data_IF_474635537421
#
_entry.id   IF_474635537421
#
_cell.length_a   1.000
_cell.length_b   1.000
_cell.length_c   1.000
_cell.angle_alpha   90.00
_cell.angle_beta   90.00
_cell.angle_gamma   90.00
#
_symmetry.space_group_name_H-M   'P 1'
#
loop_
_entity.id
_entity.type
_entity.pdbx_description
1 polymer ?
#
# COMPACT_ATOMS: atom_id res chain seq x y z
N UNK A 1 29.54 40.75 -7.41
CA UNK A 1 28.47 39.71 -7.83
C UNK A 1 29.05 38.64 -7.34
N UNK A 2 28.24 37.62 -6.02
CA UNK A 2 28.69 36.40 -6.09
C UNK A 2 27.51 35.20 -6.54
N UNK A 3 27.82 34.28 -7.28
CA UNK A 3 27.37 33.53 -7.78
C UNK A 3 26.40 32.81 -6.99
N UNK A 4 24.87 32.83 -7.57
CA UNK A 4 23.67 31.62 -6.33
C UNK A 4 24.00 30.59 -6.11
N UNK A 5 23.36 30.26 -4.81
CA UNK A 5 23.84 29.20 -4.05
C UNK A 5 22.89 28.04 -4.83
N UNK A 6 23.26 27.26 -4.84
CA UNK A 6 22.86 25.67 -5.52
C UNK A 6 21.54 25.52 -4.65
N UNK A 7 20.85 25.49 -4.61
CA UNK A 7 19.75 24.70 -3.93
C UNK A 7 19.39 23.40 -4.40
N UNK A 8 20.13 22.72 -4.21
CA UNK A 8 20.00 21.05 -4.11
C UNK A 8 17.94 20.99 -4.17
N UNK A 9 17.72 20.61 -5.37
CA UNK A 9 16.39 20.45 -4.76
C UNK A 9 16.09 18.67 -4.09
N UNK A 10 15.50 18.93 -3.35
CA UNK A 10 15.13 17.43 -2.33
C UNK A 10 14.12 17.16 -3.04
N UNK A 11 14.35 16.06 -4.04
CA UNK A 11 12.95 15.38 -4.83
C UNK A 11 12.19 14.85 -3.30
N UNK A 12 11.27 14.86 -2.72
CA UNK A 12 10.54 14.12 -2.02
C UNK A 12 9.96 12.89 -2.21
N UNK A 13 10.19 12.05 -1.92
CA UNK A 13 10.22 10.50 -2.60
C UNK A 13 8.98 9.95 -1.71
N UNK A 14 7.73 9.26 -1.83
CA UNK A 14 7.09 8.67 -1.29
C UNK A 14 7.81 7.43 -1.61
N UNK A 15 6.74 6.18 -0.34
CA UNK A 15 6.84 5.19 -0.11
C UNK A 15 5.91 4.63 -0.01
N UNK A 16 5.62 3.31 -0.77
CA UNK A 16 4.11 3.07 -0.78
C UNK A 16 4.75 1.25 -0.89
N UNK A 17 4.14 0.25 0.54
CA UNK A 17 4.26 -1.10 1.10
C UNK A 17 2.98 -1.29 1.01
N UNK A 18 2.92 -2.54 0.80
CA UNK A 18 1.61 -3.66 0.88
C UNK A 18 1.88 -5.06 1.87
N UNK A 19 1.47 -4.96 3.03
CA UNK A 19 1.52 -6.42 3.40
C UNK A 19 0.39 -7.23 3.33
N UNK A 20 0.22 -7.93 2.59
CA UNK A 20 -0.90 -9.00 1.99
C UNK A 20 -1.03 -10.19 3.20
N UNK A 21 0.14 -10.36 4.44
CA UNK A 21 -0.60 -11.01 5.78
C UNK A 21 -1.45 -10.20 6.77
N UNK A 22 -1.24 -8.96 6.57
CA UNK A 22 -2.26 -8.28 7.79
C UNK A 22 -3.15 -7.77 6.36
N UNK A 23 -2.99 -7.34 5.34
CA UNK A 23 -4.18 -6.68 4.35
C UNK A 23 -4.15 -4.99 4.80
N UNK A 24 -3.14 -4.83 4.83
CA UNK A 24 -2.20 -3.38 4.97
C UNK A 24 -1.60 -2.87 4.06
N UNK A 25 -2.12 -1.40 3.69
CA UNK A 25 -0.96 -0.63 2.43
C UNK A 25 -0.52 0.62 3.39
N UNK A 26 0.43 0.95 3.46
CA UNK A 26 1.56 1.70 3.90
C UNK A 26 1.93 3.02 2.91
N UNK A 27 1.32 4.17 2.83
CA UNK A 27 1.76 4.88 1.90
C UNK A 27 2.60 6.22 2.89
N UNK A 28 3.83 5.88 3.19
CA UNK A 28 5.26 6.98 3.62
C UNK A 28 5.26 8.17 2.81
N UNK A 29 4.77 9.58 3.41
CA UNK A 29 4.70 11.05 2.64
C UNK A 29 5.83 11.55 2.96
N UNK A 30 6.46 11.14 4.85
CA UNK A 30 8.11 11.49 5.15
C UNK A 30 8.75 10.29 5.39
N UNK A 31 10.16 10.83 5.31
CA UNK A 31 10.99 10.24 7.13
C UNK A 31 11.03 10.67 7.86
N UNK A 32 10.05 10.43 8.66
CA UNK A 32 9.96 11.16 10.58
C UNK A 32 9.56 9.80 11.14
N UNK A 33 9.95 10.24 12.65
CA UNK A 33 9.14 9.14 13.45
C UNK A 33 7.92 9.91 13.79
N UNK A 34 7.07 8.58 14.00
CA UNK A 34 5.27 8.54 13.88
C UNK A 34 5.00 8.64 15.45
N UNK A 35 4.42 9.22 15.80
CA UNK A 35 3.83 9.82 17.19
C UNK A 35 2.70 9.53 17.26
N UNK A 36 1.55 9.99 16.41
CA UNK A 36 0.17 9.30 17.42
C UNK A 36 -0.44 9.08 15.46
N UNK A 37 -1.91 7.85 15.75
CA UNK A 37 -2.90 7.97 14.21
C UNK A 37 -3.87 8.86 15.02
N UNK A 38 -4.52 9.17 13.92
CA UNK A 38 -5.81 9.67 13.97
C UNK A 38 -6.91 8.72 12.75
N UNK A 39 -8.03 8.07 13.08
CA UNK A 39 -8.84 7.27 12.48
C UNK A 39 -9.55 8.34 11.89
N UNK A 40 -9.40 8.64 10.29
CA UNK A 40 -10.46 9.39 9.31
C UNK A 40 -11.48 8.97 8.83
N UNK A 41 -11.18 7.51 8.61
CA UNK A 41 -12.72 6.68 8.14
C UNK A 41 -12.13 5.40 8.98
N UNK A 42 -13.17 4.21 9.26
CA UNK A 42 -12.91 2.77 9.61
C UNK A 42 -11.65 2.20 9.09
N UNK A 43 -11.31 2.34 7.46
CA UNK A 43 -10.06 1.79 6.86
C UNK A 43 -9.18 2.68 7.00
N UNK A 44 -8.83 3.89 7.37
CA UNK A 44 -8.13 4.58 6.80
C UNK A 44 -7.67 5.14 8.17
N UNK A 45 -6.22 4.81 8.76
CA UNK A 45 -5.26 5.87 9.66
C UNK A 45 -4.53 6.56 9.13
N UNK A 46 -4.37 7.87 9.49
CA UNK A 46 -3.59 9.07 9.46
C UNK A 46 -2.50 9.27 10.34
N UNK A 47 -1.11 8.71 10.17
CA UNK A 47 -0.09 8.96 11.19
C UNK A 47 0.98 9.94 11.31
N UNK A 48 0.85 10.99 12.31
CA UNK A 48 1.57 12.21 12.55
C UNK A 48 3.05 12.48 13.11
N UNK A 49 3.71 13.06 12.92
CA UNK A 49 4.77 13.40 14.01
C UNK A 49 4.65 14.18 15.03
N UNK A 50 5.22 14.42 16.26
CA UNK A 50 5.12 15.32 17.50
C UNK A 50 4.74 16.73 17.14
N UNK A 51 5.42 17.02 16.11
CA UNK A 51 4.98 18.18 15.28
C UNK A 51 3.77 18.45 14.60
N UNK A 52 3.01 17.52 14.82
CA UNK A 52 1.85 17.22 13.74
C UNK A 52 1.11 17.06 11.84
N UNK A 53 2.69 16.87 11.61
CA UNK A 53 3.21 16.46 10.19
C UNK A 53 2.00 15.06 9.78
N UNK A 54 1.66 14.96 8.91
CA UNK A 54 0.92 13.92 8.30
C UNK A 54 2.16 13.22 8.15
N UNK A 55 2.51 12.33 8.22
CA UNK A 55 3.85 11.55 8.14
C UNK A 55 3.35 10.02 6.96
N UNK A 56 2.63 9.40 7.32
CA UNK A 56 2.12 8.04 6.51
C UNK A 56 0.54 8.19 6.85
N UNK A 57 -0.03 7.10 5.48
CA UNK A 57 -1.31 6.88 5.75
C UNK A 57 -1.23 5.13 6.00
N UNK A 58 -2.16 4.58 7.01
CA UNK A 58 -2.18 3.07 6.87
C UNK A 58 -3.82 3.11 6.22
N UNK A 59 -4.19 2.44 5.44
CA UNK A 59 -5.14 1.73 4.59
C UNK A 59 -5.26 0.15 5.37
N UNK A 60 -6.30 0.14 5.92
CA UNK A 60 -6.87 -1.32 6.69
C UNK A 60 -7.36 -1.98 5.64
N UNK A 61 -7.84 -3.53 5.32
CA UNK A 61 -8.48 -4.05 4.72
C UNK A 61 -8.50 -3.59 3.29
N UNK A 62 -6.85 -3.23 2.61
CA UNK A 62 -6.43 -2.56 1.67
C UNK A 62 -6.92 -3.50 0.08
N UNK A 63 -7.18 -4.64 0.27
CA UNK A 63 -7.87 -5.41 -0.91
C UNK A 63 -9.59 -5.02 -1.40
N UNK A 64 -10.25 -4.54 -0.05
CA UNK A 64 -11.33 -4.05 -0.28
C UNK A 64 -11.42 -3.02 -0.76
N UNK A 65 -10.77 -1.73 -0.33
CA UNK A 65 -10.27 -0.52 -1.82
C UNK A 65 -9.79 -0.75 -3.33
N UNK A 66 -9.57 -1.93 -3.12
CA UNK A 66 -9.41 -2.31 -4.94
C UNK A 66 -10.33 -3.37 -5.39
N UNK A 67 -11.37 -4.08 -4.41
CA UNK A 67 -12.26 -5.28 -4.69
C UNK A 67 -13.69 -4.33 -4.96
N UNK A 68 -13.92 -3.42 -4.50
CA UNK A 68 -15.51 -2.76 -4.50
C UNK A 68 -15.31 -1.74 -5.55
N UNK A 69 -14.58 -1.18 -7.06
CA UNK A 69 -14.79 -0.73 -7.97
C UNK A 69 -14.43 -1.79 -9.30
N UNK A 70 -15.67 -1.14 -10.11
CA UNK A 70 -15.56 -1.36 -11.67
C UNK A 70 -14.50 -0.92 -12.09
N UNK A 71 -13.57 -0.08 -11.95
CA UNK A 71 -12.77 0.76 -12.65
C UNK A 71 -11.15 0.82 -12.53
N UNK A 72 -11.04 -0.17 -11.37
CA UNK A 72 -9.28 -0.39 -11.12
C UNK A 72 -9.55 -1.79 -12.34
N UNK A 73 -8.37 -0.75 -13.22
CA UNK A 73 -8.16 -1.72 -14.47
C UNK A 73 -6.49 -2.56 -13.85
N UNK A 74 -6.99 -3.65 -13.31
CA UNK A 74 -6.15 -4.76 -13.61
C UNK A 74 -5.51 -5.01 -15.07
N UNK A 75 -4.38 -5.36 -14.96
CA UNK A 75 -3.69 -5.98 -16.31
C UNK A 75 -4.07 -7.51 -16.44
N UNK A 76 -4.27 -7.72 -17.79
CA UNK A 76 -4.52 -9.56 -18.09
C UNK A 76 -3.77 -10.41 -17.46
N UNK A 77 -1.97 -9.78 -17.69
CA UNK A 77 -1.16 -10.82 -17.24
C UNK A 77 -1.23 -11.04 -15.77
N UNK A 78 -2.16 -10.76 -14.71
CA UNK A 78 -2.42 -10.87 -12.95
C UNK A 78 -2.84 -11.66 -13.54
N UNK A 79 -4.28 -11.05 -14.09
CA UNK A 79 -5.31 -11.90 -14.23
C UNK A 79 -5.29 -13.71 -14.65
N UNK A 80 -4.01 -13.96 -15.19
CA UNK A 80 -3.91 -15.90 -15.76
C UNK A 80 -2.53 -16.30 -14.35
N UNK A 81 -2.35 -15.67 -13.50
CA UNK A 81 -1.46 -15.96 -12.56
C UNK A 81 -2.36 -16.16 -11.14
N UNK A 82 -3.53 -15.65 -11.36
CA UNK A 82 -4.20 -15.38 -9.94
C UNK A 82 -5.38 -17.05 -10.66
N UNK A 83 -5.64 -17.33 -11.61
CA UNK A 83 -6.40 -18.38 -11.77
C UNK A 83 -5.87 -19.33 -12.02
N UNK A 84 -4.51 -19.65 -12.14
CA UNK A 84 -3.29 -21.13 -12.01
C UNK A 84 -2.96 -21.59 -10.72
N UNK A 85 -3.07 -20.61 -9.82
CA UNK A 85 -2.99 -21.07 -8.14
C UNK A 85 -4.20 -21.62 -7.93
N UNK A 86 -5.54 -21.41 -8.36
CA UNK A 86 -6.77 -21.95 -7.77
C UNK A 86 -6.76 -23.10 -8.47
N UNK A 87 -6.28 -23.58 -9.93
CA UNK A 87 -6.46 -25.10 -10.14
C UNK A 87 -5.55 -25.34 -9.62
N UNK A 88 -4.60 -25.51 -8.96
CA UNK A 88 -3.32 -26.31 -8.34
C UNK A 88 -3.96 -26.53 -6.89
N UNK A 89 -5.16 -26.28 -6.83
CA UNK A 89 -5.59 -26.32 -5.27
C UNK A 89 -6.89 -27.54 -5.16
N UNK A 90 -7.79 -27.50 -6.36
CA UNK A 90 -8.59 -28.76 -6.23
C UNK A 90 -8.00 -29.94 -6.89
N UNK A 91 -6.56 -29.97 -7.29
CA UNK A 91 -5.63 -31.16 -8.37
C UNK A 91 -6.23 -32.90 -7.02
N UNK A 92 -6.06 -33.04 -5.48
CA UNK A 92 -5.22 -33.53 -4.61
C UNK A 92 -6.52 -34.50 -4.24
N UNK A 93 -7.61 -34.79 -4.92
CA UNK A 93 -8.94 -36.09 -4.13
C UNK A 93 -8.66 -36.55 -5.47
N UNK A 94 -8.30 -37.73 -6.00
CA UNK A 94 -8.63 -38.77 -6.55
C UNK A 94 -7.08 -39.96 -6.68
N UNK A 95 -7.44 -40.90 -6.03
CA UNK A 95 -6.50 -41.85 -6.19
C UNK A 95 -5.94 -43.32 -4.82
N UNK A 96 -6.57 -42.89 -3.94
CA UNK A 96 -6.79 -44.41 -3.12
C UNK A 96 -7.75 -45.26 -3.55
N UNK A 97 -7.08 -46.47 -4.38
CA UNK A 97 -7.55 -48.06 -4.13
C UNK A 97 -6.66 -48.52 -5.34
#
# INVERSE_FOLDING_TARGET
MSPNEGGTTEVASVKIKYDPADNILLITLKEKPLAYGEEITPQVIAHYSKDNELVEMEVLDANELFSKKKDIYVPEHIKQKAAHIQRSSDGAVAGSI
#
